data_IF_575690179710
#
_entry.id   IF_575690179710
#
_cell.length_a   1.000
_cell.length_b   1.000
_cell.length_c   1.000
_cell.angle_alpha   90.00
_cell.angle_beta   90.00
_cell.angle_gamma   90.00
#
_symmetry.space_group_name_H-M   'P 1'
#
loop_
_entity.id
_entity.type
_entity.pdbx_description
1 polymer ?
#
# COMPACT_ATOMS: atom_id res chain seq x y z
N UNK A 1 5.95 17.69 -13.20
CA UNK A 1 5.47 17.28 -11.40
C UNK A 1 6.47 15.95 -11.00
N UNK A 2 6.94 16.21 -10.09
CA UNK A 2 8.20 15.22 -9.28
C UNK A 2 6.86 14.57 -8.77
N UNK A 3 7.39 12.85 -8.95
CA UNK A 3 6.74 12.00 -8.48
C UNK A 3 7.69 11.83 -6.79
N UNK A 4 6.65 12.59 -6.05
CA UNK A 4 7.18 12.94 -4.49
C UNK A 4 7.68 10.96 -4.19
N UNK A 5 8.80 10.96 -4.10
CA UNK A 5 9.40 9.71 -3.47
C UNK A 5 8.47 9.23 -2.20
N UNK A 6 8.21 8.16 -2.52
CA UNK A 6 7.31 7.45 -0.94
C UNK A 6 8.61 7.11 -0.17
N UNK A 7 8.76 7.96 1.11
CA UNK A 7 10.26 7.61 1.79
C UNK A 7 9.38 6.12 2.75
N UNK A 8 10.02 5.64 2.73
CA UNK A 8 9.34 4.31 3.18
C UNK A 8 10.33 4.15 4.60
N UNK A 9 9.73 4.81 5.38
CA UNK A 9 9.97 4.73 6.97
C UNK A 9 9.97 3.20 7.46
N UNK A 10 11.28 3.14 7.97
CA UNK A 10 11.19 1.27 8.36
C UNK A 10 10.46 0.81 9.29
N UNK A 11 9.92 -0.05 8.53
CA UNK A 11 8.76 -1.18 9.06
C UNK A 11 9.20 -1.72 10.53
N UNK A 12 9.04 -1.37 11.69
CA UNK A 12 8.98 -2.61 12.65
C UNK A 12 8.01 -4.17 12.47
N UNK A 13 8.40 -5.04 11.21
CA UNK A 13 8.22 -6.11 11.04
C UNK A 13 8.67 -7.07 12.22
N UNK A 14 8.16 -7.58 12.87
CA UNK A 14 8.60 -8.85 13.87
C UNK A 14 8.39 -10.14 12.96
N UNK A 15 9.31 -10.18 12.12
CA UNK A 15 9.78 -11.08 11.00
C UNK A 15 9.82 -12.33 11.17
N UNK A 16 10.21 -12.79 12.96
CA UNK A 16 10.67 -14.04 13.21
C UNK A 16 9.17 -15.08 12.98
N UNK A 17 7.98 -15.02 12.85
CA UNK A 17 6.99 -15.81 12.83
C UNK A 17 6.15 -15.67 11.46
N UNK A 18 6.20 -15.10 11.18
CA UNK A 18 5.32 -14.98 9.38
C UNK A 18 6.16 -15.18 7.97
N UNK A 19 4.80 -15.51 7.46
CA UNK A 19 5.26 -16.39 5.95
C UNK A 19 5.36 -15.01 4.92
N UNK A 20 6.55 -15.82 3.90
CA UNK A 20 6.56 -14.57 3.02
C UNK A 20 5.16 -13.69 2.07
N UNK A 21 3.73 -13.96 2.17
CA UNK A 21 2.94 -13.71 2.02
C UNK A 21 2.35 -12.95 2.95
N UNK A 22 2.46 -12.99 4.83
CA UNK A 22 2.10 -12.07 5.61
C UNK A 22 3.29 -10.31 5.49
N UNK A 23 4.44 -10.75 5.17
CA UNK A 23 5.43 -9.82 5.41
C UNK A 23 5.15 -9.23 3.90
N UNK A 24 4.25 -9.66 2.68
CA UNK A 24 4.41 -8.96 1.55
C UNK A 24 3.27 -8.19 1.71
N UNK A 25 2.29 -9.00 2.65
CA UNK A 25 0.91 -8.31 2.65
C UNK A 25 0.36 -7.13 4.02
N UNK A 26 1.86 -7.13 4.59
CA UNK A 26 1.53 -5.80 5.43
C UNK A 26 2.44 -4.87 5.07
N UNK A 27 3.54 -4.84 4.36
CA UNK A 27 4.19 -4.22 3.17
C UNK A 27 3.10 -3.14 2.68
N UNK A 28 2.60 -4.24 1.83
CA UNK A 28 1.93 -3.65 0.92
C UNK A 28 0.14 -2.87 1.46
N UNK A 29 -0.07 -3.06 2.99
CA UNK A 29 -0.90 -2.57 3.36
C UNK A 29 -0.71 -1.44 3.62
N UNK A 30 0.85 -1.16 4.26
CA UNK A 30 1.44 0.10 4.95
C UNK A 30 1.82 1.21 3.62
N UNK A 31 1.98 0.69 2.48
CA UNK A 31 2.11 1.24 0.96
C UNK A 31 0.92 1.52 1.07
N UNK A 32 -0.25 1.28 0.93
CA UNK A 32 -1.47 1.75 0.25
C UNK A 32 -2.18 2.49 1.58
N UNK A 33 -2.09 2.21 2.93
CA UNK A 33 -2.35 3.66 3.78
C UNK A 33 -2.18 4.80 2.84
N UNK A 34 -0.37 4.92 3.08
CA UNK A 34 0.43 5.74 3.19
C UNK A 34 -0.16 6.81 1.69
N UNK A 35 -0.26 6.01 0.51
CA UNK A 35 -0.32 6.69 -0.34
C UNK A 35 -2.32 7.02 -0.91
N UNK A 36 -2.72 6.10 0.12
CA UNK A 36 -4.48 7.61 0.50
C UNK A 36 -4.45 8.19 1.57
N UNK A 37 -3.77 8.22 2.60
CA UNK A 37 -3.04 9.27 3.22
C UNK A 37 -2.70 10.80 2.67
N UNK A 38 -2.04 10.53 1.48
CA UNK A 38 -1.22 11.46 1.06
C UNK A 38 -2.18 11.88 0.20
N UNK A 39 -3.05 11.17 -1.05
CA UNK A 39 -3.59 11.79 -2.06
C UNK A 39 -5.26 11.54 -1.97
N UNK A 40 -6.07 10.75 -0.71
CA UNK A 40 -6.84 10.94 -0.98
C UNK A 40 -8.39 9.79 -1.76
N UNK A 41 -7.46 9.78 -2.35
CA UNK A 41 -8.43 8.35 -3.68
C UNK A 41 -7.83 7.84 -4.07
N UNK A 42 -8.23 6.44 -4.26
CA UNK A 42 -7.80 5.53 -4.61
C UNK A 42 -7.41 4.96 -6.37
N UNK A 43 -8.45 6.21 -6.83
CA UNK A 43 -7.99 6.08 -8.31
C UNK A 43 -7.02 7.14 -8.52
N UNK A 44 -6.02 7.98 -7.65
CA UNK A 44 -5.37 8.52 -7.61
C UNK A 44 -3.87 7.66 -7.08
N UNK A 45 -3.86 6.32 -6.30
CA UNK A 45 -3.44 5.73 -5.30
C UNK A 45 -3.05 4.62 -6.64
N UNK A 46 -4.26 3.99 -7.29
CA UNK A 46 -3.81 3.14 -8.75
C UNK A 46 -3.01 4.36 -9.90
N UNK A 47 -2.82 5.00 -10.06
CA UNK A 47 -1.94 5.73 -11.13
C UNK A 47 -0.81 6.16 -10.58
N UNK A 48 -0.47 6.43 -9.29
CA UNK A 48 0.75 6.83 -8.43
C UNK A 48 1.61 5.11 -8.54
N UNK A 49 0.96 4.16 -7.99
CA UNK A 49 0.87 2.78 -8.16
C UNK A 49 1.32 2.06 -9.30
N UNK A 50 0.93 2.55 -10.36
CA UNK A 50 0.91 2.41 -11.89
C UNK A 50 0.06 0.46 -11.84
N UNK A 51 -0.85 0.64 -10.84
CA UNK A 51 -1.68 -0.80 -11.04
C UNK A 51 -3.08 -0.54 -11.31
N UNK A 52 -3.55 -1.42 -11.89
CA UNK A 52 -5.32 -1.37 -12.18
C UNK A 52 -5.97 -1.13 -10.77
N UNK A 53 -7.24 -0.29 -11.33
CA UNK A 53 -8.06 0.59 -10.23
C UNK A 53 -8.75 -0.78 -9.31
N UNK A 54 -9.23 -1.92 -10.58
CA UNK A 54 -9.68 -3.08 -9.91
C UNK A 54 -8.47 -3.92 -8.98
N UNK A 55 -7.59 -4.02 -8.75
CA UNK A 55 -6.42 -4.08 -8.51
C UNK A 55 -6.01 -3.40 -7.18
N UNK A 56 -6.37 -2.01 -7.03
CA UNK A 56 -6.62 -1.25 -5.98
C UNK A 56 -7.61 -1.42 -4.96
N UNK A 57 -9.17 -1.65 -5.77
CA UNK A 57 -10.49 -1.75 -4.61
C UNK A 57 -10.57 -3.02 -4.15
N UNK A 58 -9.95 -4.07 -4.41
CA UNK A 58 -9.62 -5.53 -4.33
C UNK A 58 -8.88 -5.58 -3.09
N UNK A 59 -7.32 -4.97 -3.40
CA UNK A 59 -6.22 -4.83 -2.37
C UNK A 59 -6.81 -3.85 -0.90
N UNK A 60 -7.94 -2.84 -0.93
CA UNK A 60 -8.47 -2.14 -0.46
C UNK A 60 -8.99 -2.84 0.54
N UNK A 61 -10.33 -3.39 0.12
CA UNK A 61 -11.02 -4.61 0.57
C UNK A 61 -10.29 -5.88 1.43
N UNK A 62 -9.43 -6.05 0.88
CA UNK A 62 -8.37 -7.15 1.48
C UNK A 62 -7.62 -7.11 3.02
N UNK A 63 -7.58 -5.56 3.06
CA UNK A 63 -7.00 -4.66 4.11
C UNK A 63 -7.88 -4.02 4.98
N UNK A 64 -8.88 -3.72 4.68
CA UNK A 64 -10.06 -3.29 5.27
C UNK A 64 -9.82 -1.37 5.00
N UNK A 65 -9.27 -0.99 4.25
CA UNK A 65 -8.85 0.14 3.92
C UNK A 65 -10.27 1.78 3.03
N UNK A 66 -10.78 1.29 2.95
CA UNK A 66 -11.78 1.49 1.85
C UNK A 66 -13.26 1.04 1.71
#
# INVERSE_FOLDING_TARGET
MLMDSIDCDKMNINESNKSLDELVGDYEKVLLKKVLQMHGSAAKAARILKVDRSTIFRKLKKYNLG
#
